data_IF_948391996412
#
_entry.id   IF_948391996412
#
_cell.length_a   1.000
_cell.length_b   1.000
_cell.length_c   1.000
_cell.angle_alpha   90.00
_cell.angle_beta   90.00
_cell.angle_gamma   90.00
#
_symmetry.space_group_name_H-M   'P 1'
#
loop_
_entity.id
_entity.type
_entity.pdbx_description
1 polymer ?
#
# COMPACT_ATOMS: atom_id res chain seq x y z
N UNK A 1 -0.11 -9.16 -27.54
CA UNK A 1 0.05 -10.48 -26.36
C UNK A 1 -0.01 -9.58 -25.30
N UNK A 2 -0.64 -9.99 -24.35
CA UNK A 2 -1.33 -9.57 -22.90
C UNK A 2 0.07 -9.86 -21.84
N UNK A 3 0.82 -8.77 -21.52
CA UNK A 3 1.68 -8.79 -20.39
C UNK A 3 0.85 -9.46 -18.98
N UNK A 4 1.25 -10.38 -17.90
CA UNK A 4 0.71 -10.24 -16.64
C UNK A 4 2.27 -9.83 -15.68
N UNK A 5 1.86 -8.93 -14.61
CA UNK A 5 2.43 -8.41 -13.62
C UNK A 5 2.04 -9.11 -12.43
N UNK A 6 2.91 -9.04 -11.88
CA UNK A 6 2.48 -9.44 -9.84
C UNK A 6 3.30 -8.60 -9.46
N UNK A 7 2.64 -7.19 -8.57
CA UNK A 7 3.18 -6.49 -8.25
C UNK A 7 3.33 -6.58 -6.59
N UNK A 8 4.39 -5.90 -6.42
CA UNK A 8 5.21 -6.04 -4.82
C UNK A 8 4.87 -5.06 -3.88
N UNK A 9 4.24 -4.77 -3.41
CA UNK A 9 4.13 -3.82 -2.56
C UNK A 9 4.86 -3.61 -1.13
N UNK A 10 5.85 -2.45 -0.90
CA UNK A 10 6.31 -2.70 0.05
C UNK A 10 6.07 -1.56 1.48
N UNK A 11 5.64 -1.94 2.30
CA UNK A 11 4.70 -1.04 3.26
C UNK A 11 6.20 -1.43 4.54
N UNK A 12 6.71 -0.49 4.37
CA UNK A 12 7.56 -0.30 6.13
C UNK A 12 8.18 1.55 5.71
N UNK A 13 9.15 1.55 6.96
CA UNK A 13 9.63 2.96 7.41
C UNK A 13 9.27 2.92 9.11
N UNK A 14 9.88 3.61 9.27
CA UNK A 14 10.18 3.97 11.04
C UNK A 14 8.66 5.04 11.28
N UNK A 15 8.05 5.60 10.62
CA UNK A 15 7.25 6.89 10.52
C UNK A 15 7.19 7.64 11.36
N UNK A 16 8.52 8.14 11.31
CA UNK A 16 9.00 9.23 12.64
C UNK A 16 9.12 10.92 12.38
N UNK A 17 9.34 11.27 10.62
CA UNK A 17 8.74 12.48 10.36
C UNK A 17 7.23 12.95 10.20
N UNK A 18 6.21 12.42 10.40
CA UNK A 18 5.02 12.54 10.56
C UNK A 18 4.33 12.83 11.58
N UNK A 19 5.20 12.55 12.62
CA UNK A 19 4.45 12.50 14.17
C UNK A 19 4.01 13.79 14.58
N UNK A 20 2.92 14.11 15.43
CA UNK A 20 1.77 13.07 16.06
C UNK A 20 1.09 12.23 14.99
N UNK A 21 0.89 12.17 13.67
CA UNK A 21 0.11 11.53 13.04
C UNK A 21 0.45 10.53 12.74
N UNK A 22 1.84 10.30 12.23
CA UNK A 22 2.77 8.64 12.17
C UNK A 22 3.10 8.13 13.24
N UNK A 23 2.72 6.96 13.92
CA UNK A 23 3.43 6.65 15.19
C UNK A 23 4.33 4.85 14.37
N UNK A 24 5.09 4.69 15.62
CA UNK A 24 5.03 3.20 15.16
C UNK A 24 4.51 2.15 15.25
N UNK A 25 2.83 2.55 15.86
CA UNK A 25 2.03 1.57 15.71
C UNK A 25 1.42 1.63 15.12
N UNK A 26 0.88 2.54 14.55
CA UNK A 26 -0.12 3.16 13.24
C UNK A 26 1.27 4.29 12.24
N UNK A 27 1.99 3.52 11.14
CA UNK A 27 2.26 4.21 10.30
C UNK A 27 1.98 5.35 9.21
N UNK A 28 2.58 6.00 8.73
CA UNK A 28 2.31 7.02 7.56
C UNK A 28 1.00 6.36 6.65
N UNK A 29 1.36 4.72 6.18
CA UNK A 29 1.00 4.42 5.13
C UNK A 29 -0.28 3.84 4.97
N UNK A 30 -1.08 3.68 6.46
CA UNK A 30 -2.36 3.44 6.33
C UNK A 30 -2.78 4.69 7.58
N UNK A 31 -2.59 5.73 6.46
CA UNK A 31 -3.42 6.90 6.79
C UNK A 31 -3.78 7.80 5.72
N UNK A 32 -5.12 8.29 5.29
CA UNK A 32 -5.48 9.16 4.53
C UNK A 32 -4.49 10.56 4.41
N UNK A 33 -3.89 10.57 3.87
CA UNK A 33 -3.16 11.91 3.74
C UNK A 33 -3.06 12.51 2.53
N UNK A 34 -3.30 11.95 1.04
CA UNK A 34 -3.33 12.30 -0.05
C UNK A 34 -4.65 12.94 -0.03
N UNK A 35 -6.04 13.34 1.11
CA UNK A 35 -6.47 14.41 1.08
C UNK A 35 -7.88 13.81 0.44
N UNK A 36 -7.91 12.56 -0.07
CA UNK A 36 -9.51 11.29 0.01
C UNK A 36 -9.58 10.75 1.34
N UNK A 37 -10.49 9.84 1.34
CA UNK A 37 -10.67 9.02 2.47
C UNK A 37 -9.65 7.94 2.79
N UNK A 38 -9.22 6.98 1.48
CA UNK A 38 -8.66 5.66 1.69
C UNK A 38 -7.22 5.90 2.38
N UNK A 39 -6.20 4.84 2.74
CA UNK A 39 -5.03 5.22 3.62
C UNK A 39 -4.28 5.45 2.26
N UNK A 40 -2.91 5.63 2.66
CA UNK A 40 -1.59 5.70 1.22
C UNK A 40 -1.45 4.13 0.37
N UNK A 41 -1.71 3.32 1.60
CA UNK A 41 -1.37 1.55 0.97
C UNK A 41 -3.00 1.07 -0.18
N UNK A 42 -4.08 1.33 0.56
CA UNK A 42 -5.03 1.54 0.11
C UNK A 42 -5.12 1.92 -1.47
N UNK A 43 -4.79 3.15 -1.67
CA UNK A 43 -4.52 4.12 -2.67
C UNK A 43 -3.36 3.34 -3.90
N UNK A 44 -2.28 2.90 -3.31
CA UNK A 44 -0.73 2.55 -4.09
C UNK A 44 -1.87 1.10 -4.53
N UNK A 45 -2.43 -0.15 -3.80
CA UNK A 45 -2.86 -1.21 -4.05
C UNK A 45 -4.02 -1.13 -5.58
N UNK A 46 -4.48 -0.11 -5.07
CA UNK A 46 -5.99 0.88 -6.09
C UNK A 46 -4.86 1.07 -8.02
N UNK A 47 -3.88 1.45 -7.97
CA UNK A 47 -2.92 1.98 -8.61
C UNK A 47 -2.54 0.71 -9.69
N UNK A 48 -2.78 -0.24 -9.14
CA UNK A 48 -1.69 -1.86 -9.67
C UNK A 48 -3.16 -2.81 -9.63
N UNK A 49 -4.25 -2.38 -9.53
CA UNK A 49 -5.61 -2.63 -9.95
C UNK A 49 -5.90 -3.00 -11.36
N UNK A 50 -6.53 -4.04 -11.72
CA UNK A 50 -7.11 -4.52 -13.37
C UNK A 50 -6.02 -4.80 -14.42
N UNK A 51 -6.49 -3.59 -15.15
CA UNK A 51 -5.40 -3.80 -16.40
C UNK A 51 -4.97 -2.46 -16.99
N UNK A 52 -4.30 -1.85 -17.93
CA UNK A 52 -3.75 -1.01 -18.89
C UNK A 52 -3.52 -1.15 -20.08
N UNK A 53 -3.83 -1.24 -21.26
CA UNK A 53 -3.41 -1.51 -22.47
C UNK A 53 -2.82 -2.96 -22.69
N UNK A 54 -1.91 -3.55 -23.28
CA UNK A 54 -1.68 -4.70 -22.89
C UNK A 54 -0.93 -5.56 -21.33
N UNK A 55 -1.21 -4.70 -20.57
CA UNK A 55 -0.91 -5.21 -19.12
C UNK A 55 -1.78 -5.54 -18.23
N UNK A 56 -1.90 -6.24 -17.30
CA UNK A 56 -2.76 -7.11 -16.84
C UNK A 56 -2.03 -7.37 -15.15
N UNK A 57 -2.41 -6.62 -14.00
CA UNK A 57 -2.02 -6.86 -13.04
C UNK A 57 -2.57 -8.22 -12.26
N UNK A 58 -1.66 -9.04 -11.48
CA UNK A 58 -2.45 -10.07 -10.39
C UNK A 58 -2.37 -9.24 -9.41
N UNK A 59 -3.18 -9.82 -8.55
CA UNK A 59 -2.94 -9.74 -6.73
C UNK A 59 -1.59 -9.31 -6.37
N UNK A 60 -1.62 -7.81 -5.32
CA UNK A 60 -0.31 -7.62 -4.81
C UNK A 60 0.28 -8.47 -3.97
N UNK A 61 1.83 -8.73 -3.67
CA UNK A 61 2.41 -9.39 -2.62
C UNK A 61 2.79 -8.06 -1.68
N UNK A 62 2.47 -8.61 -0.43
CA UNK A 62 2.51 -7.09 0.07
C UNK A 62 3.97 -7.75 0.94
N UNK A 63 4.90 -7.01 1.41
CA UNK A 63 5.87 -7.09 2.26
C UNK A 63 5.77 -5.81 3.43
N UNK A 64 5.64 -6.50 4.67
CA UNK A 64 5.27 -5.68 5.66
C UNK A 64 6.25 -5.95 6.73
N UNK A 65 6.24 -5.22 8.03
CA UNK A 65 6.75 -5.54 9.45
C UNK A 65 5.49 -6.69 9.61
N UNK A 66 5.65 -7.15 10.23
CA UNK A 66 4.99 -8.86 11.13
C UNK A 66 3.79 -7.87 11.89
N UNK A 67 4.66 -6.80 12.76
CA UNK A 67 3.38 -5.59 13.75
C UNK A 67 2.55 -5.47 12.55
N UNK A 68 2.75 -4.89 11.56
CA UNK A 68 1.84 -4.17 10.67
C UNK A 68 1.06 -5.36 9.40
N UNK A 69 0.95 -6.67 10.01
CA UNK A 69 0.06 -7.60 8.98
C UNK A 69 -1.39 -7.25 8.99
N UNK A 70 -1.91 -6.75 10.20
CA UNK A 70 -3.53 -6.63 10.62
C UNK A 70 -3.93 -5.70 9.83
N UNK A 71 -3.13 -4.18 9.88
CA UNK A 71 -3.23 -3.09 9.13
C UNK A 71 -3.43 -3.45 7.54
N UNK A 72 -2.35 -4.26 7.14
CA UNK A 72 -2.03 -4.22 5.89
C UNK A 72 -3.10 -5.33 5.32
N UNK A 73 -3.83 -5.74 6.19
CA UNK A 73 -5.09 -6.76 5.68
C UNK A 73 -6.52 -6.28 5.31
N UNK A 74 -6.88 -5.30 6.68
CA UNK A 74 -7.52 -4.17 6.79
C UNK A 74 -8.05 -3.53 5.24
#
# INVERSE_FOLDING_TARGET
MTTRIIPAIMSGGAGTRLWPVSTQARPKQFHALSGGDASLFTETALRVKGAAGAITFAPPLILCNVRHAELARA
#
